data_IF_761444846882
#
_entry.id   IF_761444846882
#
_cell.length_a   1.000
_cell.length_b   1.000
_cell.length_c   1.000
_cell.angle_alpha   90.00
_cell.angle_beta   90.00
_cell.angle_gamma   90.00
#
_symmetry.space_group_name_H-M   'P 1'
#
loop_
_entity.id
_entity.type
_entity.pdbx_description
1 polymer ?
#
# COMPACT_ATOMS: atom_id res chain seq x y z
N UNK A 1 9.54 18.66 -7.70
CA UNK A 1 8.93 17.98 -6.71
C UNK A 1 7.68 17.45 -6.90
N UNK A 2 7.34 15.90 -7.08
CA UNK A 2 6.00 15.40 -7.53
C UNK A 2 5.70 14.62 -5.60
N UNK A 3 4.17 14.06 -6.35
CA UNK A 3 3.87 13.48 -4.84
C UNK A 3 3.63 12.07 -5.56
N UNK A 4 4.10 10.91 -4.34
CA UNK A 4 4.15 9.29 -5.08
C UNK A 4 3.68 8.75 -3.99
N UNK A 5 2.95 7.54 -4.51
CA UNK A 5 1.41 7.22 -3.85
C UNK A 5 2.52 5.53 -3.43
N UNK A 6 2.92 4.67 -2.88
CA UNK A 6 3.18 3.64 -2.80
C UNK A 6 2.00 2.66 -2.57
N UNK A 7 1.61 2.02 -2.92
CA UNK A 7 0.68 0.99 -2.22
C UNK A 7 0.73 -0.37 -2.13
N UNK A 8 0.97 -0.82 -0.99
CA UNK A 8 1.79 -2.07 -0.67
C UNK A 8 0.13 -2.79 0.12
N UNK A 9 0.19 -4.21 -0.36
CA UNK A 9 -0.05 -5.86 0.27
C UNK A 9 -0.13 -5.40 1.89
N UNK A 10 0.89 -5.48 2.17
CA UNK A 10 1.51 -5.98 3.89
C UNK A 10 2.50 -4.99 4.52
N UNK A 11 2.48 -4.97 5.54
CA UNK A 11 3.29 -3.89 6.56
C UNK A 11 4.76 -4.46 6.14
N UNK A 12 5.63 -4.02 5.64
CA UNK A 12 6.70 -4.43 5.72
C UNK A 12 7.27 -4.25 4.06
N UNK A 13 6.16 -4.30 3.06
CA UNK A 13 6.44 -4.43 1.49
C UNK A 13 6.46 -3.00 0.94
N UNK A 14 6.33 -2.02 1.77
CA UNK A 14 6.88 -0.58 1.09
C UNK A 14 8.37 -0.33 1.50
N UNK A 15 8.80 -0.95 2.70
CA UNK A 15 10.14 -0.94 2.41
C UNK A 15 10.95 -1.54 1.72
N UNK A 16 10.33 -2.69 1.77
CA UNK A 16 11.42 -4.19 1.02
C UNK A 16 11.32 -4.16 -0.49
N UNK A 17 10.34 -3.71 -0.92
CA UNK A 17 10.28 -3.40 -2.24
C UNK A 17 10.28 -1.55 -3.03
N UNK A 18 10.26 -1.03 -2.21
CA UNK A 18 10.72 0.47 -2.92
C UNK A 18 11.49 1.36 -2.33
N UNK A 19 11.89 0.54 -0.69
CA UNK A 19 12.42 1.66 0.41
C UNK A 19 13.73 2.45 -0.24
N UNK A 20 14.61 1.77 -1.28
CA UNK A 20 15.24 2.90 -1.43
C UNK A 20 15.13 3.56 -2.72
N UNK A 21 13.95 3.47 -3.60
CA UNK A 21 13.28 4.30 -4.40
C UNK A 21 12.98 4.96 -3.56
N UNK A 22 12.02 5.40 -2.70
CA UNK A 22 11.41 6.23 -2.00
C UNK A 22 12.72 7.00 -1.06
N UNK A 23 13.61 5.96 -0.76
CA UNK A 23 14.82 7.24 -0.50
C UNK A 23 15.51 8.24 -1.23
N UNK A 24 15.55 7.85 -2.39
CA UNK A 24 15.70 8.88 -3.57
C UNK A 24 14.54 9.76 -4.12
N UNK A 25 13.28 9.38 -4.06
CA UNK A 25 12.37 10.25 -4.01
C UNK A 25 12.24 11.67 -3.42
N UNK A 26 12.47 10.95 -2.09
CA UNK A 26 12.90 12.27 -0.83
C UNK A 26 13.65 13.18 -1.27
N UNK A 27 15.08 12.38 -1.16
CA UNK A 27 16.12 13.03 -1.51
C UNK A 27 16.27 14.26 -2.92
N UNK A 28 15.49 13.78 -3.95
CA UNK A 28 15.04 14.81 -5.03
C UNK A 28 14.28 16.01 -4.32
N UNK A 29 13.62 15.36 -3.40
CA UNK A 29 12.48 16.86 -3.04
C UNK A 29 11.51 16.32 -3.32
N UNK A 30 10.67 15.08 -3.60
CA UNK A 30 9.42 14.76 -3.78
C UNK A 30 8.77 14.63 -2.12
N UNK A 31 7.66 14.64 -2.56
CA UNK A 31 6.77 14.34 -1.62
C UNK A 31 5.90 12.24 -1.31
N UNK A 32 6.43 11.68 -0.81
CA UNK A 32 6.24 10.16 -0.67
C UNK A 32 5.52 9.60 0.66
N UNK A 33 3.97 9.38 0.03
CA UNK A 33 3.16 8.71 1.12
C UNK A 33 3.11 7.01 0.67
N UNK A 34 2.50 6.25 1.87
CA UNK A 34 2.18 4.69 1.82
C UNK A 34 0.72 4.41 1.84
N UNK A 35 0.60 3.64 1.23
CA UNK A 35 -1.16 3.14 1.55
C UNK A 35 -1.15 2.07 1.68
N UNK A 36 -1.46 0.85 3.40
CA UNK A 36 -0.90 -0.55 3.20
C UNK A 36 -2.25 -1.01 3.49
N UNK A 37 -2.80 -1.64 2.67
CA UNK A 37 -4.05 -2.15 2.71
C UNK A 37 -4.33 -3.22 3.43
N UNK A 38 -3.48 -4.24 3.68
CA UNK A 38 -3.36 -5.69 4.66
C UNK A 38 -2.99 -5.32 5.95
N UNK A 39 -4.00 -5.61 7.40
CA UNK A 39 -3.64 -5.78 7.96
C UNK A 39 -2.51 -6.19 8.87
N UNK A 40 -1.89 -7.35 8.35
CA UNK A 40 -0.55 -8.28 8.64
C UNK A 40 -0.74 -9.19 9.73
N UNK A 41 0.17 -10.48 9.52
CA UNK A 41 0.18 -11.27 10.96
C UNK A 41 -1.10 -12.16 11.51
N UNK A 42 -2.50 -11.56 10.82
CA UNK A 42 -3.35 -12.35 11.24
C UNK A 42 -3.82 -13.64 10.33
N UNK A 43 -2.99 -13.89 8.79
CA UNK A 43 -2.96 -15.02 8.54
C UNK A 43 -2.26 -16.04 9.38
N UNK A 44 -1.70 -15.55 9.93
CA UNK A 44 -0.55 -16.90 11.18
C UNK A 44 -1.00 -17.59 12.22
N UNK A 45 -2.49 -17.21 12.58
CA UNK A 45 -3.26 -18.06 13.46
C UNK A 45 -4.03 -18.92 12.83
N UNK A 46 -5.15 -20.24 13.22
CA UNK A 46 -5.93 -20.15 12.78
C UNK A 46 -7.00 -19.78 12.05
N UNK A 47 -7.45 -18.83 13.10
CA UNK A 47 -8.15 -17.75 12.58
C UNK A 47 -7.94 -16.82 12.99
N UNK A 48 -8.45 -15.80 11.77
CA UNK A 48 -8.68 -14.18 12.19
C UNK A 48 -7.81 -13.95 13.25
N UNK A 49 -9.16 -14.39 14.45
CA UNK A 49 -9.70 -13.64 16.21
C UNK A 49 -8.22 -14.27 16.74
N UNK A 50 -7.79 -15.28 16.52
CA UNK A 50 -6.75 -15.65 17.22
C UNK A 50 -5.76 -15.52 17.08
N UNK A 51 -5.00 -14.14 16.50
CA UNK A 51 -4.06 -13.54 16.88
C UNK A 51 -4.50 -12.05 17.96
N UNK A 52 -3.71 -11.85 18.65
CA UNK A 52 -3.23 -10.81 19.44
C UNK A 52 -3.30 -9.26 19.42
N UNK A 53 -4.46 -8.64 19.37
CA UNK A 53 -4.11 -7.18 18.88
C UNK A 53 -3.13 -6.78 18.90
N UNK A 54 -2.38 -6.54 20.22
CA UNK A 54 -0.79 -6.15 20.23
C UNK A 54 0.06 -6.26 19.28
N UNK A 55 -0.03 -7.45 18.87
CA UNK A 55 1.18 -8.06 18.23
C UNK A 55 0.95 -7.20 16.33
N UNK A 56 -0.54 -6.27 16.45
CA UNK A 56 -1.35 -5.80 15.15
C UNK A 56 -0.45 -4.72 15.87
N UNK A 57 -0.78 -4.11 16.44
CA UNK A 57 -0.18 -2.36 16.89
C UNK A 57 1.09 -2.13 16.57
N UNK A 58 1.56 -3.47 17.46
CA UNK A 58 3.27 -3.03 17.35
C UNK A 58 3.61 -3.27 15.78
N UNK A 59 3.51 -4.23 15.22
CA UNK A 59 3.34 -3.92 13.49
C UNK A 59 3.45 -2.78 12.62
N UNK A 60 2.15 -1.89 13.64
CA UNK A 60 1.90 -1.01 12.74
C UNK A 60 2.97 0.13 13.09
N UNK A 61 3.36 0.17 14.30
CA UNK A 61 4.37 1.08 15.56
C UNK A 61 5.46 0.93 14.51
N UNK A 62 6.12 -0.35 14.23
CA UNK A 62 7.22 -0.65 14.15
C UNK A 62 7.18 0.06 11.96
N UNK A 63 6.66 -0.34 11.26
CA UNK A 63 5.94 -0.20 10.17
C UNK A 63 6.03 1.51 10.16
N UNK A 64 5.45 2.55 10.99
CA UNK A 64 5.45 3.77 10.83
C UNK A 64 7.02 4.52 11.71
N UNK A 65 7.78 3.11 12.22
CA UNK A 65 9.04 3.75 12.99
C UNK A 65 9.76 3.71 11.13
N UNK A 66 10.02 2.79 10.84
CA UNK A 66 10.68 2.31 9.02
C UNK A 66 10.27 3.20 8.67
N UNK A 67 8.87 3.58 8.23
CA UNK A 67 8.88 4.89 7.16
C UNK A 67 9.21 5.87 7.18
N UNK A 68 9.34 6.72 8.82
CA UNK A 68 9.99 7.69 9.05
C UNK A 68 11.80 7.79 9.36
N UNK A 69 12.25 6.52 9.04
CA UNK A 69 13.63 6.61 8.70
C UNK A 69 13.57 6.44 7.46
N UNK A 70 12.98 6.18 6.40
CA UNK A 70 13.19 6.37 5.09
C UNK A 70 12.91 7.77 4.32
N UNK A 71 11.79 8.33 5.11
CA UNK A 71 11.29 9.76 4.52
C UNK A 71 9.70 9.60 4.39
N UNK A 72 8.99 8.43 4.21
CA UNK A 72 8.19 9.02 4.14
C UNK A 72 7.24 9.92 4.97
N UNK A 73 6.54 10.99 4.43
CA UNK A 73 5.28 11.89 4.60
C UNK A 73 4.36 11.26 5.74
N UNK A 74 3.67 10.30 5.35
CA UNK A 74 2.71 9.39 5.85
C UNK A 74 2.42 8.25 5.70
N UNK A 75 2.24 7.29 6.30
CA UNK A 75 1.59 5.97 6.05
C UNK A 75 -0.02 5.61 6.82
N UNK A 76 -0.44 5.13 5.65
CA UNK A 76 -2.24 5.26 5.86
C UNK A 76 -2.73 3.57 5.96
N UNK A 77 -3.53 3.55 6.72
CA UNK A 77 -3.60 1.57 6.68
C UNK A 77 -5.08 1.84 6.75
N UNK A 78 -5.28 0.50 5.80
CA UNK A 78 -6.62 -0.34 5.67
C UNK A 78 -6.46 -1.53 6.38
N UNK A 79 -7.74 -2.03 6.61
CA UNK A 79 -7.85 -3.44 7.66
C UNK A 79 -8.27 -4.47 6.83
N UNK A 80 -8.13 -4.48 5.77
CA UNK A 80 -8.32 -6.03 4.96
C UNK A 80 -7.24 -7.17 5.58
N UNK A 81 -8.27 -8.05 5.64
CA UNK A 81 -7.67 -9.64 5.67
C UNK A 81 -6.14 -9.61 5.79
N UNK A 82 -5.17 -10.21 6.21
CA UNK A 82 -4.04 -10.59 5.73
C UNK A 82 -4.47 -12.19 4.92
N UNK A 83 -3.60 -12.09 4.23
CA UNK A 83 -3.68 -13.21 2.78
C UNK A 83 -5.09 -13.70 2.81
N UNK A 84 -6.09 -12.82 2.53
CA UNK A 84 -7.29 -13.40 1.92
C UNK A 84 -8.14 -11.89 1.07
N UNK A 85 -7.42 -11.45 0.58
CA UNK A 85 -7.69 -10.29 -0.52
C UNK A 85 -8.85 -11.17 -1.37
N UNK A 86 -9.01 -12.44 -2.07
CA UNK A 86 -9.63 -13.11 -2.35
C UNK A 86 -10.81 -13.08 -1.64
N UNK A 87 -11.09 -13.05 -0.60
CA UNK A 87 -12.97 -13.11 0.16
C UNK A 87 -12.81 -11.67 0.33
N UNK A 88 -12.07 -10.53 -0.15
CA UNK A 88 -12.69 -9.41 -0.21
C UNK A 88 -13.52 -8.83 -1.80
N UNK A 89 -14.37 -8.03 -1.81
CA UNK A 89 -15.24 -7.61 -3.20
C UNK A 89 -13.50 -6.66 -3.71
N UNK A 90 -13.28 -6.76 -4.49
CA UNK A 90 -12.52 -6.40 -4.99
C UNK A 90 -12.65 -4.67 -5.41
N UNK A 91 -13.73 -4.36 -5.52
CA UNK A 91 -14.38 -2.83 -5.63
C UNK A 91 -14.24 -2.47 -4.28
N UNK A 92 -13.82 -2.98 -3.13
CA UNK A 92 -13.90 -2.58 -2.08
C UNK A 92 -12.33 -1.64 -1.86
N UNK A 93 -11.73 -2.80 -2.40
CA UNK A 93 -9.77 -2.50 -2.01
C UNK A 93 -9.58 -1.56 -3.39
N UNK A 94 -10.26 -1.11 -4.38
CA UNK A 94 -10.10 -0.30 -5.64
C UNK A 94 -10.97 0.91 -4.88
N UNK A 95 -12.03 1.23 -4.10
CA UNK A 95 -12.52 2.27 -3.98
C UNK A 95 -11.45 3.00 -2.59
N UNK A 96 -10.69 2.00 -1.68
CA UNK A 96 -9.95 2.70 -0.80
C UNK A 96 -8.83 3.13 -1.52
N UNK A 97 -8.35 2.86 -2.75
CA UNK A 97 -7.19 3.56 -3.49
C UNK A 97 -7.85 4.85 -4.30
N UNK A 98 -8.83 4.78 -4.85
CA UNK A 98 -9.47 5.93 -5.61
C UNK A 98 -9.61 7.13 -4.44
N UNK A 99 -10.28 6.73 -3.05
CA UNK A 99 -9.93 7.21 -2.00
C UNK A 99 -8.61 8.58 -2.10
N UNK A 100 -8.00 7.70 -2.40
CA UNK A 100 -6.24 8.26 -1.79
C UNK A 100 -5.97 8.79 -2.50
N UNK A 101 -6.17 8.74 -4.23
CA UNK A 101 -5.55 8.67 -5.57
C UNK A 101 -6.51 10.31 -5.90
N UNK A 102 -8.11 10.65 -5.24
CA UNK A 102 -8.55 11.59 -5.12
C UNK A 102 -7.96 13.12 -4.02
N UNK A 103 -7.59 11.97 -2.79
CA UNK A 103 -7.25 13.10 -1.81
C UNK A 103 -5.68 13.52 -1.86
N UNK A 104 -5.03 12.41 -2.59
CA UNK A 104 -3.22 13.53 -2.24
C UNK A 104 -2.95 13.25 -3.48
N UNK A 105 -3.76 13.09 -4.48
CA UNK A 105 -3.15 13.30 -6.14
C UNK A 105 -1.44 13.03 -6.87
N UNK A 106 -1.47 12.06 -6.58
CA UNK A 106 -0.03 11.28 -7.07
C UNK A 106 0.16 11.46 -8.47
N UNK A 107 1.02 11.84 -8.54
CA UNK A 107 2.13 11.72 -10.13
C UNK A 107 2.52 10.29 -10.30
N UNK A 108 2.72 9.85 -9.31
CA UNK A 108 3.73 8.37 -9.62
C UNK A 108 2.72 7.52 -8.39
N UNK A 109 2.86 6.45 -8.95
CA UNK A 109 1.89 5.32 -8.11
C UNK A 109 3.27 3.92 -8.15
N UNK A 110 3.16 3.42 -6.93
CA UNK A 110 4.36 1.87 -6.97
C UNK A 110 3.17 1.22 -6.22
N UNK A 111 3.86 -0.06 -6.83
CA UNK A 111 2.63 -1.64 -6.82
C UNK A 111 3.55 -2.37 -6.42
N UNK A 112 2.83 -3.80 -6.19
CA UNK A 112 3.38 -4.80 -6.49
C UNK A 112 3.62 -5.46 -8.13
N UNK A 113 4.22 -6.64 -8.13
CA UNK A 113 3.72 -7.23 -9.57
C UNK A 113 2.72 -7.89 -9.74
N UNK A 114 1.74 -7.95 -10.89
CA UNK A 114 0.70 -8.82 -11.16
C UNK A 114 1.14 -9.84 -11.03
N UNK A 115 2.24 -10.43 -11.39
CA UNK A 115 2.87 -11.80 -11.52
C UNK A 115 3.10 -12.91 -10.00
N UNK A 116 3.41 -11.89 -9.05
CA UNK A 116 3.76 -12.33 -8.00
C UNK A 116 3.20 -13.42 -7.10
N UNK A 117 3.68 -14.26 -6.97
CA UNK A 117 2.74 -16.13 -6.19
C UNK A 117 1.93 -15.41 -5.11
N UNK A 118 2.10 -14.33 -4.19
CA UNK A 118 1.19 -14.30 -3.02
C UNK A 118 0.03 -13.33 -3.61
N UNK A 119 -1.26 -14.20 -3.06
CA UNK A 119 -2.71 -13.64 -3.81
C UNK A 119 -2.83 -12.06 -3.87
N UNK A 120 -2.78 -11.71 -2.37
CA UNK A 120 -3.09 -10.04 -1.93
C UNK A 120 -2.19 -9.12 -2.96
N UNK A 121 -0.98 -9.75 -3.03
CA UNK A 121 0.21 -8.74 -3.97
C UNK A 121 -0.47 -9.11 -5.60
N UNK A 122 -1.26 -9.70 -6.20
CA UNK A 122 -1.96 -9.77 -7.16
C UNK A 122 -3.33 -9.02 -7.09
N UNK A 123 -3.42 -9.01 -6.32
CA UNK A 123 -5.17 -8.59 -5.79
C UNK A 123 -5.05 -6.79 -5.99
N UNK A 124 -3.93 -6.41 -4.94
CA UNK A 124 -3.26 -4.97 -5.17
C UNK A 124 -3.04 -4.42 -6.42
N UNK A 125 -2.00 -5.40 -6.99
CA UNK A 125 -1.33 -4.74 -8.68
C UNK A 125 -3.01 -4.53 -9.07
N UNK A 126 -4.04 -5.52 -9.38
CA UNK A 126 -5.23 -5.39 -10.28
C UNK A 126 -5.72 -4.34 -9.89
N UNK A 127 -6.05 -3.93 -8.25
CA UNK A 127 -7.49 -3.14 -7.80
C UNK A 127 -6.03 -1.14 -8.02
N UNK A 128 -5.00 -1.48 -7.89
CA UNK A 128 -4.31 -0.39 -8.37
C UNK A 128 -4.34 0.08 -10.03
N UNK A 129 -4.04 -0.82 -10.64
CA UNK A 129 -4.28 -0.38 -12.32
C UNK A 129 -5.90 -0.30 -12.75
N UNK A 130 -7.16 -0.84 -11.64
CA UNK A 130 -8.37 -0.23 -12.14
C UNK A 130 -8.70 1.15 -11.63
N UNK A 131 -8.27 1.38 -10.00
CA UNK A 131 -8.43 2.43 -9.53
C UNK A 131 -7.66 3.78 -10.74
N UNK A 132 -6.89 3.14 -10.45
CA UNK A 132 -5.95 4.54 -11.60
C UNK A 132 -6.34 4.61 -13.18
N UNK A 133 -7.05 3.81 -13.41
CA UNK A 133 -7.82 4.42 -14.58
C UNK A 133 -8.13 6.15 -15.49
N UNK A 134 -7.80 6.30 -16.27
CA UNK A 134 -7.72 7.91 -16.56
C UNK A 134 -9.73 8.09 -16.85
N UNK A 135 -10.04 7.99 -15.74
CA UNK A 135 -11.44 8.75 -15.96
C UNK A 135 -11.56 9.81 -14.79
N UNK A 136 -12.36 11.11 -15.27
CA UNK A 136 -12.88 12.12 -14.24
C UNK A 136 -11.62 13.36 -14.41
N UNK A 137 -11.44 14.07 -13.92
CA UNK A 137 -10.43 15.60 -13.74
C UNK A 137 -8.99 15.15 -13.41
N UNK A 138 -8.94 14.49 -12.93
CA UNK A 138 -7.49 14.01 -12.82
C UNK A 138 -7.10 12.20 -12.73
N UNK A 139 -5.69 11.46 -13.05
CA UNK A 139 -5.36 10.70 -13.68
C UNK A 139 -3.71 10.52 -13.04
N UNK A 140 -3.52 9.69 -12.15
CA UNK A 140 -1.51 9.12 -12.15
C UNK A 140 -1.10 9.24 -13.49
N UNK A 141 -0.32 9.72 -13.56
CA UNK A 141 0.81 9.88 -14.76
C UNK A 141 1.61 8.73 -15.49
N UNK A 142 2.10 8.36 -13.56
CA UNK A 142 3.31 6.63 -14.17
C UNK A 142 2.81 5.63 -12.76
N UNK A 143 3.01 4.28 -13.15
CA UNK A 143 2.52 3.63 -12.58
C UNK A 143 3.89 2.52 -12.88
N UNK A 144 4.26 1.63 -11.69
CA UNK A 144 5.67 0.94 -11.74
C UNK A 144 5.09 -0.14 -10.67
N UNK A 145 5.57 -1.44 -11.21
CA UNK A 145 5.23 -2.59 -10.59
C UNK A 145 6.87 -3.46 -10.28
#
# INVERSE_FOLDING_TARGET
MKTVLVVAAHPDDEILGVGGTVARHVAEGDVVYALILGEGQTSRGRHREDIDQNVVDELHKNTLESAKAVGYQKVFFADFPDNRFDHVDLLDIVKEIEQMIEKLRPQILYTHYSGDLNIDHQYTARAVLTASRPIGAYCVEEIYA
#
